data_IF_130397926525
#
_entry.id   IF_130397926525
#
_cell.length_a   1.000
_cell.length_b   1.000
_cell.length_c   1.000
_cell.angle_alpha   90.00
_cell.angle_beta   90.00
_cell.angle_gamma   90.00
#
_symmetry.space_group_name_H-M   'P 1'
#
loop_
_entity.id
_entity.type
_entity.pdbx_description
1 polymer ?
#
# COMPACT_ATOMS: atom_id res chain seq x y z
N UNK A 1 -73.01 17.39 -14.16
CA UNK A 1 -73.42 18.29 -13.41
C UNK A 1 -71.84 18.58 -12.13
N UNK A 2 -71.65 19.47 -12.60
CA UNK A 2 -70.30 20.66 -11.99
C UNK A 2 -70.29 20.65 -10.46
N UNK A 3 -69.59 20.20 -9.87
CA UNK A 3 -68.73 21.68 -9.31
C UNK A 3 -67.16 21.61 -9.41
N UNK A 4 -66.50 22.59 -9.84
CA UNK A 4 -64.98 22.62 -9.93
C UNK A 4 -65.10 23.69 -8.35
N UNK A 5 -64.00 23.46 -8.24
CA UNK A 5 -63.78 24.67 -6.82
C UNK A 5 -61.83 24.07 -6.65
N UNK A 6 -61.16 25.20 -7.54
CA UNK A 6 -59.78 25.22 -7.30
C UNK A 6 -59.57 25.24 -5.67
N UNK A 7 -59.14 24.74 -4.93
CA UNK A 7 -57.83 25.33 -4.00
C UNK A 7 -56.06 24.36 -4.58
N UNK A 8 -55.98 25.79 -5.02
CA UNK A 8 -54.59 25.67 -4.99
C UNK A 8 -53.44 24.94 -4.26
N UNK A 9 -52.70 24.35 -4.48
CA UNK A 9 -51.08 23.86 -3.99
C UNK A 9 -50.24 25.28 -3.62
N UNK A 10 -50.33 25.52 -2.18
CA UNK A 10 -48.85 25.90 -1.79
C UNK A 10 -47.99 25.27 -0.99
N UNK A 11 -46.77 24.14 -0.99
CA UNK A 11 -46.03 23.98 -0.50
C UNK A 11 -46.27 23.51 1.04
N UNK A 12 -46.67 22.46 1.12
CA UNK A 12 -46.45 21.41 2.05
C UNK A 12 -45.10 21.09 2.02
N UNK A 13 -44.05 21.67 2.28
CA UNK A 13 -42.84 21.27 2.80
C UNK A 13 -43.13 20.64 3.85
N UNK A 14 -43.13 19.05 3.57
CA UNK A 14 -42.75 18.23 4.86
C UNK A 14 -41.09 18.31 5.72
N UNK A 15 -41.06 19.44 6.28
CA UNK A 15 -40.50 19.56 6.98
C UNK A 15 -40.38 18.55 7.89
N UNK A 16 -39.43 17.47 7.95
CA UNK A 16 -39.44 16.79 9.22
C UNK A 16 -37.84 18.05 10.08
N UNK A 17 -38.47 18.88 11.16
CA UNK A 17 -37.56 19.49 11.66
C UNK A 17 -36.18 18.60 12.55
N UNK A 18 -35.66 18.02 11.47
CA UNK A 18 -34.44 17.52 12.50
C UNK A 18 -33.68 17.96 12.28
N UNK A 19 -33.30 19.23 12.41
CA UNK A 19 -32.28 20.26 12.61
C UNK A 19 -30.74 19.80 11.95
N UNK A 20 -31.02 21.00 10.87
CA UNK A 20 -29.74 21.31 10.54
C UNK A 20 -28.36 20.95 11.13
N UNK A 21 -28.00 19.72 11.84
CA UNK A 21 -27.32 20.05 12.91
C UNK A 21 -26.00 20.66 12.92
N UNK A 22 -26.09 21.72 13.76
CA UNK A 22 -25.09 22.84 13.64
C UNK A 22 -23.61 22.10 13.33
N UNK A 23 -22.86 22.39 12.67
CA UNK A 23 -22.06 21.76 12.15
C UNK A 23 -21.29 21.88 13.32
N UNK A 24 -20.91 21.03 14.31
CA UNK A 24 -20.57 20.71 15.46
C UNK A 24 -18.74 20.86 15.13
N UNK A 25 -18.12 22.06 15.66
CA UNK A 25 -17.12 22.30 14.77
C UNK A 25 -15.76 21.39 15.79
N UNK A 26 -16.60 20.53 17.32
CA UNK A 26 -15.57 20.04 17.84
C UNK A 26 -16.05 18.65 17.30
N UNK A 27 -16.87 18.13 16.79
CA UNK A 27 -16.83 16.58 16.85
C UNK A 27 -16.15 16.70 15.28
N UNK A 28 -16.15 17.89 14.37
CA UNK A 28 -15.30 18.15 13.53
C UNK A 28 -13.84 17.96 13.96
N UNK A 29 -13.20 18.65 14.54
CA UNK A 29 -12.33 18.57 15.10
C UNK A 29 -11.64 17.23 15.59
N UNK A 30 -12.49 16.47 16.22
CA UNK A 30 -12.28 15.43 16.95
C UNK A 30 -11.88 14.27 15.73
N UNK A 31 -12.71 14.18 14.87
CA UNK A 31 -12.74 13.34 13.96
C UNK A 31 -10.86 13.60 13.01
N UNK A 32 -11.06 15.21 12.87
CA UNK A 32 -9.72 15.26 12.49
C UNK A 32 -8.33 15.19 13.06
N UNK A 33 -8.63 15.25 14.36
CA UNK A 33 -7.34 15.00 14.99
C UNK A 33 -7.41 13.05 15.19
N UNK A 34 -7.86 12.71 15.48
CA UNK A 34 -8.21 11.17 14.86
C UNK A 34 -7.46 10.62 14.02
N UNK A 35 -8.17 11.51 12.63
CA UNK A 35 -7.61 11.01 11.91
C UNK A 35 -5.93 11.35 11.30
N UNK A 36 -5.68 12.71 11.62
CA UNK A 36 -4.26 13.07 12.08
C UNK A 36 -3.27 11.85 13.19
N UNK A 37 -4.30 11.63 14.15
CA UNK A 37 -3.49 10.57 14.77
C UNK A 37 -2.80 9.40 14.36
N UNK A 38 -3.80 8.88 13.60
CA UNK A 38 -3.76 8.12 12.46
C UNK A 38 -2.53 8.08 11.68
N UNK A 39 -2.94 8.94 10.75
CA UNK A 39 -1.24 9.28 9.68
C UNK A 39 -0.06 9.44 10.57
N UNK A 40 -0.19 9.99 11.72
CA UNK A 40 1.34 10.08 12.09
C UNK A 40 1.65 8.88 12.47
N UNK A 41 0.91 7.96 13.22
CA UNK A 41 0.95 6.17 13.17
C UNK A 41 1.57 5.19 11.50
N UNK A 42 0.86 5.69 10.94
CA UNK A 42 0.69 5.08 9.82
C UNK A 42 2.43 5.74 9.00
N UNK A 43 2.84 6.96 9.33
CA UNK A 43 4.10 7.54 8.88
C UNK A 43 5.00 7.20 9.80
N UNK A 44 5.02 6.90 11.11
CA UNK A 44 5.99 6.38 11.94
C UNK A 44 5.92 4.89 11.48
N UNK A 45 5.44 4.06 11.54
CA UNK A 45 5.40 2.70 10.72
C UNK A 45 6.16 2.14 9.43
N UNK A 46 5.50 3.42 8.61
CA UNK A 46 6.90 3.34 7.17
C UNK A 46 7.76 3.92 7.66
N UNK A 47 8.36 4.99 8.03
CA UNK A 47 9.67 5.35 8.48
C UNK A 47 10.57 4.20 9.39
N UNK A 48 9.18 3.67 10.09
CA UNK A 48 10.39 2.35 10.97
C UNK A 48 10.50 0.79 10.13
N UNK A 49 9.76 0.81 9.17
CA UNK A 49 10.03 -0.21 8.44
C UNK A 49 10.69 0.25 7.12
N UNK A 50 10.64 1.13 6.57
CA UNK A 50 11.81 1.66 5.74
C UNK A 50 11.28 0.94 3.95
N UNK A 51 12.33 1.38 3.01
CA UNK A 51 12.00 1.27 1.74
C UNK A 51 11.49 -0.33 1.30
N UNK A 52 12.69 -1.12 1.63
CA UNK A 52 12.41 -2.06 1.23
C UNK A 52 11.95 -3.50 2.23
N UNK A 53 11.17 -3.12 2.81
CA UNK A 53 10.26 -3.82 3.99
C UNK A 53 8.86 -3.80 3.21
N UNK A 54 8.87 -2.24 3.16
CA UNK A 54 7.54 -2.12 2.14
C UNK A 54 7.70 -2.82 0.95
N UNK A 55 8.31 -2.87 0.21
CA UNK A 55 8.13 -3.98 -1.05
C UNK A 55 8.18 -5.31 -1.17
N UNK A 56 9.14 -5.47 0.33
CA UNK A 56 9.21 -7.04 0.70
C UNK A 56 7.79 -7.98 1.41
N UNK A 57 6.92 -6.89 2.27
CA UNK A 57 5.40 -7.37 2.36
C UNK A 57 5.14 -7.66 1.17
N UNK A 58 4.63 -6.18 -0.01
CA UNK A 58 4.30 -6.79 -0.87
C UNK A 58 4.30 -7.27 -2.19
N UNK A 59 5.57 -8.07 -2.16
CA UNK A 59 6.06 -9.15 -2.59
C UNK A 59 5.97 -10.50 -2.44
N UNK A 60 5.97 -10.33 -0.76
CA UNK A 60 5.08 -12.04 -0.10
C UNK A 60 3.37 -11.87 -0.54
N UNK A 61 3.00 -10.93 0.05
CA UNK A 61 1.38 -10.56 -0.93
C UNK A 61 1.11 -11.14 -2.22
N UNK A 62 1.79 -10.88 -3.20
CA UNK A 62 1.74 -11.42 -4.41
C UNK A 62 1.86 -12.89 -4.65
N UNK A 63 2.82 -13.38 -3.88
CA UNK A 63 3.19 -14.73 -4.41
C UNK A 63 2.00 -15.67 -3.54
N UNK A 64 1.94 -14.99 -2.45
CA UNK A 64 0.36 -15.60 -1.89
C UNK A 64 -0.50 -16.12 -2.66
N UNK A 65 -1.35 -14.69 -3.17
CA UNK A 65 -1.83 -14.88 -3.93
C UNK A 65 -2.37 -15.46 -5.38
N UNK A 66 -0.74 -15.34 -5.61
CA UNK A 66 -0.46 -16.01 -7.13
C UNK A 66 -0.08 -17.95 -6.57
N UNK A 67 -0.07 -18.23 -5.73
CA UNK A 67 -0.25 -19.54 -5.42
C UNK A 67 -1.42 -19.79 -5.51
N UNK A 68 -2.09 -19.59 -4.81
CA UNK A 68 -3.60 -19.82 -4.45
C UNK A 68 -4.33 -20.17 -5.71
N UNK A 69 -3.93 -18.98 -6.80
CA UNK A 69 -4.78 -18.75 -7.91
C UNK A 69 -4.52 -19.79 -8.88
N UNK A 70 -2.97 -19.87 -9.36
CA UNK A 70 -2.44 -20.66 -10.77
C UNK A 70 -2.18 -21.98 -10.56
N UNK A 71 -1.78 -22.57 -9.33
CA UNK A 71 -1.56 -24.12 -9.11
C UNK A 71 -0.33 -24.44 -9.70
N UNK A 72 -0.11 -23.59 -10.35
CA UNK A 72 1.34 -23.78 -11.21
C UNK A 72 2.59 -23.28 -10.21
N UNK A 73 3.59 -24.23 -9.83
CA UNK A 73 4.66 -24.22 -8.72
C UNK A 73 5.54 -23.04 -8.79
N UNK A 74 5.29 -21.86 -8.66
CA UNK A 74 6.83 -20.94 -8.79
C UNK A 74 8.10 -21.61 -8.22
N UNK A 75 8.43 -21.72 -9.10
CA UNK A 75 10.06 -22.46 -8.81
C UNK A 75 10.99 -21.03 -8.59
N UNK A 76 10.93 -20.33 -9.21
CA UNK A 76 12.03 -18.47 -8.98
C UNK A 76 11.06 -17.29 -9.26
N UNK A 77 11.46 -16.29 -8.24
CA UNK A 77 10.91 -15.24 -7.95
C UNK A 77 11.60 -14.47 -7.14
N UNK A 78 11.52 -13.29 -7.47
CA UNK A 78 12.12 -12.50 -6.73
C UNK A 78 11.37 -11.73 -5.18
N UNK A 79 12.15 -11.59 -4.14
CA UNK A 79 12.08 -10.96 -2.75
C UNK A 79 13.45 -9.89 -2.97
N UNK A 80 13.13 -8.94 -2.43
CA UNK A 80 14.01 -7.89 -1.86
C UNK A 80 14.71 -8.24 -0.82
N UNK A 81 15.91 -8.15 -0.67
CA UNK A 81 16.99 -8.75 0.14
C UNK A 81 17.45 -7.34 0.84
N UNK A 82 16.39 -7.07 2.31
CA UNK A 82 16.34 -6.46 3.11
C UNK A 82 17.30 -6.34 4.44
N UNK A 83 18.10 -5.34 4.82
CA UNK A 83 18.56 -4.94 6.02
C UNK A 83 17.90 -4.86 7.07
N UNK A 84 18.42 -4.72 8.70
CA UNK A 84 17.42 -4.75 9.44
C UNK A 84 17.26 -2.91 9.65
N UNK A 85 17.36 -2.18 9.11
CA UNK A 85 16.82 -1.03 9.00
C UNK A 85 15.98 -0.87 7.75
N UNK A 86 15.58 -1.85 7.13
CA UNK A 86 14.48 -1.92 5.77
C UNK A 86 15.22 -1.08 4.79
N UNK A 87 16.49 -1.29 4.64
CA UNK A 87 17.00 -0.74 2.90
C UNK A 87 17.40 -1.49 2.71
N UNK A 88 17.95 -1.42 1.14
CA UNK A 88 18.08 -2.79 0.47
C UNK A 88 19.81 -2.72 0.78
N UNK A 89 19.62 -4.36 0.50
CA UNK A 89 21.39 -4.86 0.48
C UNK A 89 21.57 -4.55 -0.79
N UNK A 90 22.84 -4.10 -1.01
CA UNK A 90 23.62 -3.39 -2.06
C UNK A 90 23.54 -4.67 -3.01
N UNK A 91 23.31 -5.63 -2.89
CA UNK A 91 23.17 -7.23 -3.32
C UNK A 91 22.10 -7.87 -3.20
N UNK A 92 21.26 -8.12 -4.34
CA UNK A 92 20.12 -8.45 -4.38
C UNK A 92 19.99 -10.02 -5.54
N UNK A 93 19.27 -10.63 -5.41
CA UNK A 93 19.54 -12.46 -5.99
C UNK A 93 17.64 -12.94 -6.25
N UNK A 94 17.42 -13.35 -7.14
CA UNK A 94 16.26 -14.34 -7.20
C UNK A 94 16.02 -15.25 -6.18
N UNK A 95 14.98 -15.88 -5.39
CA UNK A 95 14.83 -16.61 -4.79
C UNK A 95 14.69 -18.03 -5.97
N UNK A 96 15.13 -19.07 -5.38
CA UNK A 96 14.88 -20.35 -6.43
C UNK A 96 14.43 -21.47 -5.09
N UNK A 97 13.32 -22.41 -5.16
CA UNK A 97 12.54 -23.19 -4.78
C UNK A 97 13.55 -24.44 -5.62
N UNK A 98 13.79 -24.36 -6.71
CA UNK A 98 14.62 -25.43 -7.67
C UNK A 98 15.81 -25.81 -7.18
N UNK A 99 16.50 -25.10 -5.77
CA UNK A 99 17.95 -25.64 -5.74
C UNK A 99 19.25 -25.04 -6.33
N UNK A 100 18.67 -24.42 -7.58
CA UNK A 100 19.57 -23.77 -8.43
C UNK A 100 19.78 -22.25 -7.96
N UNK A 101 21.21 -21.54 -7.96
CA UNK A 101 21.54 -20.38 -7.97
C UNK A 101 20.43 -19.22 -9.01
N UNK A 102 19.75 -18.01 -7.66
CA UNK A 102 19.37 -17.50 -8.55
C UNK A 102 20.70 -16.05 -8.89
N UNK A 103 19.78 -15.21 -10.11
CA UNK A 103 20.19 -14.77 -10.99
C UNK A 103 20.82 -13.68 -9.50
N UNK A 104 21.57 -12.69 -9.20
CA UNK A 104 22.51 -11.64 -8.70
C UNK A 104 22.81 -10.87 -9.15
N UNK A 105 22.63 -8.79 -8.89
CA UNK A 105 22.87 -7.75 -9.26
C UNK A 105 23.21 -6.75 -8.16
N UNK A 106 23.30 -5.38 -8.36
CA UNK A 106 23.67 -4.61 -7.72
C UNK A 106 22.79 -3.64 -7.79
N UNK A 107 22.25 -2.65 -6.10
CA UNK A 107 21.56 -1.98 -6.36
C UNK A 107 21.29 -0.77 -5.55
N UNK A 108 21.42 0.48 -5.74
CA UNK A 108 21.04 1.52 -4.34
C UNK A 108 20.69 0.85 -3.55
N UNK A 109 20.95 1.32 -1.83
CA UNK A 109 20.13 0.78 -0.97
C UNK A 109 19.42 1.54 -0.38
N UNK A 110 19.59 2.89 -1.00
CA UNK A 110 18.19 3.79 -0.50
C UNK A 110 16.60 3.40 -1.31
N UNK A 111 17.09 3.04 -2.57
CA UNK A 111 15.96 2.92 -3.69
C UNK A 111 15.79 1.47 -4.62
N UNK A 112 16.61 0.24 -4.40
CA UNK A 112 16.40 -0.51 -4.97
C UNK A 112 16.68 -0.43 -6.28
N UNK A 113 17.35 0.67 -6.91
CA UNK A 113 17.21 1.04 -8.24
C UNK A 113 19.05 -0.17 -8.63
N UNK A 114 18.68 -0.79 -9.66
CA UNK A 114 19.91 -1.85 -10.15
C UNK A 114 20.64 -0.33 -10.67
N UNK A 115 22.21 -0.56 -10.21
CA UNK A 115 23.19 0.11 -10.36
C UNK A 115 23.77 -0.15 -12.18
N UNK A 116 24.11 1.25 -12.67
CA UNK A 116 24.22 0.98 -14.45
C UNK A 116 25.34 0.08 -14.56
N UNK A 117 25.22 -0.35 -15.53
CA UNK A 117 26.59 -1.58 -15.65
C UNK A 117 26.65 -3.24 -15.03
N UNK A 118 25.83 -3.24 -13.74
CA UNK A 118 25.75 -4.69 -13.28
C UNK A 118 25.14 -5.38 -14.25
N UNK A 119 25.91 -6.19 -14.66
CA UNK A 119 25.46 -7.56 -15.68
C UNK A 119 25.06 -8.54 -14.03
N UNK A 120 24.37 -9.73 -14.53
CA UNK A 120 24.35 -10.17 -13.79
C UNK A 120 25.89 -10.94 -13.37
N UNK A 121 25.89 -10.81 -12.05
CA UNK A 121 27.46 -11.07 -11.04
C UNK A 121 27.30 -12.16 -10.43
N UNK A 122 28.18 -13.08 -10.85
CA UNK A 122 28.47 -14.01 -10.47
C UNK A 122 28.32 -13.88 -8.51
N UNK A 123 27.79 -15.02 -8.57
CA UNK A 123 27.24 -14.67 -7.01
C UNK A 123 27.73 -14.53 -5.86
N UNK A 124 29.16 -14.72 -6.25
CA UNK A 124 30.74 -14.38 -5.04
C UNK A 124 31.13 -13.44 -5.10
N UNK A 125 30.80 -12.21 -6.64
CA UNK A 125 31.06 -11.03 -6.55
C UNK A 125 30.52 -10.39 -5.84
N UNK A 126 31.47 -9.27 -5.10
CA UNK A 126 31.00 -7.77 -3.86
C UNK A 126 30.42 -6.68 -5.06
N UNK A 127 29.64 -6.41 -4.84
CA UNK A 127 28.85 -4.56 -5.07
C UNK A 127 29.78 -3.76 -4.50
N UNK A 128 29.97 -3.07 -5.68
CA UNK A 128 30.83 -1.96 -5.62
C UNK A 128 29.98 -0.60 -3.96
#
# INVERSE_FOLDING_TARGET
MDNSALLSDPGSSHFLPGLSRPHDPRLLADVQESMKAKLVAIRRKLVEQGPCHLELQTALDKISKAQEKLGEKITRFYLPNCDKRGLYKPKQCESSLDGQRGRCWCVNSWNGKKLFGSTDLPADAECP
#
